data_IF_893931633268
#
_entry.id   IF_893931633268
#
_cell.length_a   1.000
_cell.length_b   1.000
_cell.length_c   1.000
_cell.angle_alpha   90.00
_cell.angle_beta   90.00
_cell.angle_gamma   90.00
#
_symmetry.space_group_name_H-M   'P 1'
#
loop_
_entity.id
_entity.type
_entity.pdbx_description
1 polymer ?
#
# COMPACT_ATOMS: atom_id res chain seq x y z
N UNK A 1 -34.30 -24.65 24.22
CA UNK A 1 -32.81 -24.38 25.09
C UNK A 1 -32.65 -23.28 23.42
N UNK A 2 -33.02 -21.57 23.38
CA UNK A 2 -32.68 -20.99 22.35
C UNK A 2 -30.99 -20.37 22.33
N UNK A 3 -30.90 -20.75 21.48
CA UNK A 3 -28.98 -20.30 21.36
C UNK A 3 -28.81 -18.65 21.44
N UNK A 4 -28.62 -18.36 22.87
CA UNK A 4 -28.40 -16.72 22.81
C UNK A 4 -27.63 -16.13 22.38
N UNK A 5 -27.79 -15.49 21.47
CA UNK A 5 -26.94 -15.04 20.31
C UNK A 5 -26.18 -13.39 20.98
N UNK A 6 -25.78 -14.03 21.61
CA UNK A 6 -24.26 -13.07 21.98
C UNK A 6 -23.85 -13.18 21.36
N UNK A 7 -23.16 -12.68 20.20
CA UNK A 7 -22.32 -12.32 19.33
C UNK A 7 -20.90 -11.28 20.17
N UNK A 8 -20.02 -12.51 20.69
CA UNK A 8 -18.88 -12.06 21.79
C UNK A 8 -18.54 -10.45 21.47
N UNK A 9 -19.37 -9.21 21.70
CA UNK A 9 -18.79 -8.27 21.28
C UNK A 9 -17.61 -7.51 21.33
N UNK A 10 -17.20 -8.20 22.81
CA UNK A 10 -15.51 -8.27 23.05
C UNK A 10 -14.58 -8.88 22.11
N UNK A 11 -14.78 -9.95 21.36
CA UNK A 11 -14.20 -10.69 20.96
C UNK A 11 -14.06 -9.60 19.33
N UNK A 12 -15.14 -9.60 18.78
CA UNK A 12 -15.22 -8.92 17.86
C UNK A 12 -14.61 -7.28 17.88
N UNK A 13 -14.82 -6.55 19.11
CA UNK A 13 -14.12 -5.44 19.21
C UNK A 13 -12.44 -5.47 19.51
N UNK A 14 -12.10 -6.54 19.86
CA UNK A 14 -10.83 -7.23 19.97
C UNK A 14 -9.95 -6.84 18.44
N UNK A 15 -11.01 -7.76 17.75
CA UNK A 15 -10.39 -8.32 16.05
C UNK A 15 -10.49 -7.05 14.93
N UNK A 16 -11.74 -5.87 15.61
CA UNK A 16 -11.77 -4.59 14.73
C UNK A 16 -10.29 -4.08 15.44
N UNK A 17 -9.68 -4.18 16.18
CA UNK A 17 -8.57 -2.67 16.48
C UNK A 17 -7.01 -3.41 15.98
N UNK A 18 -7.34 -5.33 16.46
CA UNK A 18 -6.31 -5.73 15.72
C UNK A 18 -6.17 -5.36 14.20
N UNK A 19 -7.25 -5.70 13.23
CA UNK A 19 -7.27 -5.21 12.02
C UNK A 19 -7.38 -3.79 11.45
N UNK A 20 -7.30 -3.06 12.53
CA UNK A 20 -7.06 -1.37 12.60
C UNK A 20 -5.67 -1.38 12.21
N UNK A 21 -4.76 -1.70 13.27
CA UNK A 21 -3.37 -1.33 14.21
C UNK A 21 -2.48 -2.34 12.59
N UNK A 22 -2.69 -3.42 11.69
CA UNK A 22 -2.65 -4.38 11.13
C UNK A 22 -2.73 -3.51 9.82
N UNK A 23 -3.97 -2.82 9.52
CA UNK A 23 -4.10 -1.98 7.94
C UNK A 23 -3.33 -0.58 8.34
N UNK A 24 -3.04 -0.09 9.55
CA UNK A 24 -2.40 1.54 9.46
C UNK A 24 -0.41 1.01 9.39
N UNK A 25 -0.12 -0.48 10.15
CA UNK A 25 1.04 -1.22 9.39
C UNK A 25 1.02 -1.17 7.84
N UNK A 26 0.61 -2.29 7.56
CA UNK A 26 0.31 -1.72 5.81
C UNK A 26 0.80 -0.54 4.96
N UNK A 27 -0.29 0.37 5.74
CA UNK A 27 -0.34 2.20 5.40
C UNK A 27 1.20 2.62 4.99
N UNK A 28 1.43 2.08 6.38
CA UNK A 28 2.87 2.95 6.73
C UNK A 28 4.22 2.00 5.39
N UNK A 29 4.33 0.89 5.54
CA UNK A 29 5.06 0.22 4.67
C UNK A 29 5.00 0.66 3.07
N UNK A 30 3.12 0.82 2.66
CA UNK A 30 3.14 1.25 1.22
C UNK A 30 3.94 3.00 1.42
N UNK A 31 3.44 3.51 2.21
CA UNK A 31 3.81 5.29 2.18
C UNK A 31 5.62 5.01 2.28
N UNK A 32 6.14 4.45 2.73
CA UNK A 32 7.75 3.68 2.79
C UNK A 32 8.52 3.10 1.56
N UNK A 33 7.61 2.51 0.51
CA UNK A 33 8.04 1.91 -0.63
C UNK A 33 7.53 3.04 -1.57
N UNK A 34 6.62 3.87 -1.38
CA UNK A 34 6.64 5.07 -2.53
C UNK A 34 7.42 5.95 -2.45
N UNK A 35 8.04 6.72 -0.79
CA UNK A 35 9.15 7.31 -0.81
C UNK A 35 10.46 6.91 -1.65
N UNK A 36 10.56 5.54 -1.42
CA UNK A 36 11.69 4.65 -2.18
C UNK A 36 11.39 5.18 -3.79
N UNK A 37 10.48 5.00 -4.56
CA UNK A 37 10.51 4.88 -5.76
C UNK A 37 10.28 6.83 -6.22
N UNK A 38 9.85 7.70 -5.36
CA UNK A 38 10.10 9.21 -5.03
C UNK A 38 11.87 9.17 -4.84
N UNK A 39 12.61 8.53 -4.13
CA UNK A 39 13.89 9.11 -3.93
C UNK A 39 15.11 8.50 -5.05
N UNK A 40 13.97 7.31 -5.79
CA UNK A 40 14.56 7.07 -6.45
C UNK A 40 14.68 7.86 -8.11
N UNK A 41 13.13 8.31 -8.12
CA UNK A 41 13.23 9.51 -9.20
C UNK A 41 14.10 10.32 -9.08
N UNK A 42 14.03 11.26 -7.97
CA UNK A 42 14.95 12.35 -7.22
C UNK A 42 16.51 12.55 -8.11
N UNK A 43 16.62 11.07 -7.77
CA UNK A 43 18.25 10.72 -8.00
C UNK A 43 18.71 10.78 -9.53
N UNK A 44 17.71 10.09 -10.19
CA UNK A 44 18.04 9.96 -11.57
C UNK A 44 17.93 12.12 -12.11
N UNK A 45 17.08 11.97 -11.85
CA UNK A 45 16.94 14.12 -12.17
C UNK A 45 17.96 14.44 -12.03
N UNK A 46 18.56 14.60 -10.88
CA UNK A 46 19.90 15.03 -9.85
C UNK A 46 20.74 14.85 -10.92
N UNK A 47 21.20 13.36 -11.27
CA UNK A 47 22.26 13.23 -12.32
C UNK A 47 22.71 13.82 -12.98
N UNK A 48 21.66 13.92 -13.75
CA UNK A 48 21.54 15.04 -15.09
C UNK A 48 21.58 15.68 -15.16
N UNK A 49 21.92 16.93 -13.81
CA UNK A 49 21.85 18.57 -13.79
C UNK A 49 23.19 18.74 -12.93
N UNK A 50 24.01 19.86 -13.28
CA UNK A 50 25.40 20.41 -12.96
C UNK A 50 24.82 20.79 -11.23
N UNK A 51 23.33 21.40 -10.88
CA UNK A 51 22.98 22.13 -10.04
C UNK A 51 22.11 21.25 -9.03
N UNK A 52 21.61 21.24 -8.35
CA UNK A 52 21.21 20.49 -6.75
C UNK A 52 19.55 21.04 -7.41
N UNK A 53 18.68 19.90 -7.12
CA UNK A 53 16.84 20.42 -7.21
C UNK A 53 16.70 21.07 -6.48
N UNK A 54 16.25 22.03 -6.78
CA UNK A 54 15.27 23.17 -6.22
C UNK A 54 13.64 22.67 -5.49
N UNK A 55 13.34 23.02 -4.19
CA UNK A 55 12.32 22.49 -3.75
C UNK A 55 10.79 22.33 -4.23
N UNK A 56 10.82 23.34 -5.38
CA UNK A 56 9.65 23.00 -6.08
C UNK A 56 9.91 22.09 -7.61
N UNK A 57 10.90 22.11 -7.67
CA UNK A 57 11.29 20.76 -8.68
C UNK A 57 11.26 19.35 -8.20
N UNK A 58 11.39 19.52 -6.70
CA UNK A 58 11.48 17.94 -6.00
C UNK A 58 10.08 17.61 -5.88
N UNK A 59 9.05 18.79 -5.22
CA UNK A 59 7.81 18.75 -4.91
C UNK A 59 6.96 18.14 -6.61
N UNK A 60 7.39 18.69 -7.71
CA UNK A 60 6.66 18.71 -8.83
C UNK A 60 6.75 16.99 -8.87
N UNK A 61 8.31 16.61 -8.79
CA UNK A 61 8.69 15.28 -9.16
C UNK A 61 8.39 14.04 -8.40
N UNK A 62 7.98 14.75 -7.24
CA UNK A 62 7.12 13.67 -6.30
C UNK A 62 6.00 13.48 -6.47
N UNK A 63 5.38 14.21 -6.79
CA UNK A 63 3.47 14.49 -7.05
C UNK A 63 3.55 13.57 -8.82
N UNK A 64 4.48 13.83 -9.42
CA UNK A 64 4.43 13.08 -11.34
C UNK A 64 4.64 11.78 -10.73
N UNK A 65 5.89 11.29 -10.19
CA UNK A 65 6.42 9.77 -9.63
C UNK A 65 5.25 9.22 -8.74
N UNK A 66 4.51 9.96 -8.03
CA UNK A 66 3.52 9.20 -7.00
C UNK A 66 2.10 8.87 -8.26
N UNK A 67 2.12 10.29 -8.99
CA UNK A 67 0.53 9.50 -10.10
C UNK A 67 1.21 8.63 -11.12
N UNK A 68 2.47 8.25 -11.84
CA UNK A 68 2.76 7.18 -12.61
C UNK A 68 2.75 5.72 -11.55
N UNK A 69 3.39 5.89 -10.84
CA UNK A 69 2.72 4.04 -9.40
C UNK A 69 1.68 4.39 -9.37
N UNK A 70 0.78 5.14 -8.79
CA UNK A 70 -0.57 4.83 -9.12
C UNK A 70 -1.47 4.38 -10.54
N UNK A 71 -0.90 5.25 -11.28
CA UNK A 71 -1.38 4.98 -12.98
C UNK A 71 -1.11 3.51 -13.00
N UNK A 72 -0.30 2.53 -12.92
CA UNK A 72 0.54 1.75 -13.31
C UNK A 72 -0.01 0.54 -12.54
N UNK A 73 -0.40 0.65 -11.01
CA UNK A 73 -0.76 -0.27 -10.27
C UNK A 73 -2.58 -0.13 -10.51
N UNK A 74 -2.86 0.93 -10.59
CA UNK A 74 -4.40 0.40 -11.23
C UNK A 74 -4.77 0.76 -12.27
N UNK A 75 -3.89 0.03 -13.44
CA UNK A 75 -3.76 -0.52 -14.31
C UNK A 75 -4.63 -1.88 -14.79
N UNK A 76 -5.71 -2.15 -15.17
CA UNK A 76 -6.22 -3.62 -15.29
C UNK A 76 -5.48 -4.57 -14.89
N UNK A 77 -4.20 -4.67 -16.12
CA UNK A 77 -3.22 -6.21 -16.21
C UNK A 77 -2.75 -6.15 -15.00
N UNK A 78 -2.38 -4.97 -14.26
CA UNK A 78 -1.80 -4.69 -12.85
C UNK A 78 -2.70 -5.55 -11.79
N UNK A 79 -3.62 -4.62 -12.07
CA UNK A 79 -4.73 -5.55 -10.69
C UNK A 79 -5.00 -6.80 -10.91
N UNK A 80 -5.49 -7.24 -11.84
CA UNK A 80 -5.78 -8.77 -12.42
C UNK A 80 -5.03 -9.73 -11.96
N UNK A 81 -3.53 -9.16 -12.29
CA UNK A 81 -2.66 -10.07 -11.73
C UNK A 81 -2.28 -10.02 -10.38
N UNK A 82 -2.30 -8.85 -9.32
CA UNK A 82 -2.82 -8.68 -7.76
C UNK A 82 -3.56 -9.59 -7.48
N UNK A 83 -5.07 -9.38 -7.96
CA UNK A 83 -6.32 -10.36 -7.68
C UNK A 83 -5.85 -12.08 -7.83
N UNK A 84 -5.03 -12.21 -8.50
CA UNK A 84 -4.96 -13.71 -8.81
C UNK A 84 -3.46 -14.05 -7.91
N UNK A 85 -2.79 -13.39 -7.73
CA UNK A 85 -1.86 -14.02 -6.37
C UNK A 85 -3.03 -13.62 -5.18
N UNK A 86 -3.44 -13.01 -4.50
CA UNK A 86 -4.06 -12.35 -3.43
C UNK A 86 -5.18 -14.12 -3.37
N UNK A 87 -6.05 -14.31 -4.37
CA UNK A 87 -6.68 -15.84 -4.63
C UNK A 87 -5.96 -16.70 -4.24
N UNK A 88 -4.66 -16.80 -4.37
CA UNK A 88 -3.64 -18.04 -4.77
C UNK A 88 -2.85 -17.81 -2.97
N UNK A 89 -2.80 -17.17 -2.25
CA UNK A 89 -2.69 -16.80 -0.98
C UNK A 89 -3.67 -17.22 -0.33
N UNK A 90 -5.28 -16.81 -0.14
CA UNK A 90 -6.22 -16.83 0.05
C UNK A 90 -6.56 -18.26 0.29
N UNK A 91 -6.34 -19.07 -0.65
CA UNK A 91 -6.32 -20.39 -1.08
C UNK A 91 -5.72 -21.61 0.14
N UNK A 92 -3.90 -20.86 0.37
CA UNK A 92 -2.99 -21.49 0.98
C UNK A 92 -3.63 -21.52 2.62
N UNK A 93 -4.55 -20.05 2.91
CA UNK A 93 -4.34 -19.69 4.40
C UNK A 93 -5.97 -20.31 4.63
N UNK A 94 -7.03 -20.93 3.97
CA UNK A 94 -8.34 -21.48 3.86
C UNK A 94 -8.19 -23.08 3.64
N UNK A 95 -7.00 -23.56 2.93
CA UNK A 95 -6.86 -24.71 3.15
C UNK A 95 -6.27 -25.52 4.67
N UNK A 96 -6.33 -24.84 5.30
CA UNK A 96 -6.12 -25.41 7.42
C UNK A 96 -6.92 -25.70 7.63
#
# INVERSE_FOLDING_TARGET
MEPTGKRDSNAYSKKMTESKDELNVLQEELNNLIVRFVLRALRIYESTRPEPLRVNEIALLVRNEIKNVLTDLTDQTNTDAIAKVAKEAWAKETKQ
#
